data_IF_592235099033
#
_entry.id   IF_592235099033
#
_cell.length_a   1.000
_cell.length_b   1.000
_cell.length_c   1.000
_cell.angle_alpha   90.00
_cell.angle_beta   90.00
_cell.angle_gamma   90.00
#
_symmetry.space_group_name_H-M   'P 1'
#
loop_
_entity.id
_entity.type
_entity.pdbx_description
1 polymer ?
#
# COMPACT_ATOMS: atom_id res chain seq x y z
N UNK A 1 27.57 -7.61 -5.79
CA UNK A 1 27.55 -7.28 -6.94
C UNK A 1 27.10 -5.72 -7.18
N UNK A 2 27.47 -4.45 -7.35
CA UNK A 2 27.73 -3.39 -7.04
C UNK A 2 25.79 -2.71 -7.83
N UNK A 3 25.23 -2.12 -7.14
CA UNK A 3 23.96 -1.60 -7.30
C UNK A 3 24.08 -0.42 -8.43
N UNK A 4 23.71 -0.48 -9.42
CA UNK A 4 23.55 0.25 -10.35
C UNK A 4 22.18 1.84 -10.17
N UNK A 5 22.36 2.61 -10.01
CA UNK A 5 21.57 3.57 -9.94
C UNK A 5 21.18 3.27 -11.45
N UNK A 6 19.55 3.37 -11.09
CA UNK A 6 18.57 3.23 -12.12
C UNK A 6 18.04 1.96 -12.58
N UNK A 7 18.48 0.83 -12.40
CA UNK A 7 17.72 -0.46 -12.55
C UNK A 7 17.47 -0.85 -11.44
N UNK A 8 15.92 -0.44 -12.00
CA UNK A 8 15.23 -1.58 -10.10
C UNK A 8 15.28 -2.96 -10.25
N UNK A 9 15.44 -3.29 -9.47
CA UNK A 9 15.89 -5.02 -9.08
C UNK A 9 14.24 -5.71 -8.99
N UNK A 10 13.06 -5.07 -9.75
CA UNK A 10 12.13 -5.85 -10.17
C UNK A 10 11.77 -5.52 -11.52
N UNK A 11 11.55 -6.94 -12.17
CA UNK A 11 11.62 -7.11 -13.21
C UNK A 11 10.00 -6.70 -14.09
N UNK A 12 9.20 -6.67 -13.13
CA UNK A 12 7.96 -5.82 -13.31
C UNK A 12 7.79 -4.19 -13.26
N UNK A 13 8.87 -3.52 -12.99
CA UNK A 13 8.73 -1.64 -13.12
C UNK A 13 7.81 -1.48 -11.93
N UNK A 14 7.74 -0.24 -12.10
CA UNK A 14 6.61 0.46 -11.51
C UNK A 14 5.02 0.34 -12.26
N UNK A 15 4.48 -0.52 -11.59
CA UNK A 15 3.08 -0.35 -11.82
C UNK A 15 2.64 0.41 -12.98
N UNK A 16 2.04 1.16 -14.17
CA UNK A 16 2.32 1.79 -14.63
C UNK A 16 1.02 2.73 -14.82
N UNK A 17 -0.18 2.39 -14.16
CA UNK A 17 -1.26 3.02 -14.19
C UNK A 17 -2.45 3.62 -12.58
N UNK A 18 -1.20 4.20 -11.54
CA UNK A 18 -1.66 4.31 -10.88
C UNK A 18 -2.06 6.18 -11.13
N UNK A 19 -2.81 6.39 -12.94
CA UNK A 19 -2.58 7.76 -12.98
C UNK A 19 -3.67 8.86 -11.94
N UNK A 20 -4.44 8.50 -11.38
CA UNK A 20 -5.11 9.43 -10.09
C UNK A 20 -4.12 9.21 -8.46
N UNK A 21 -3.18 8.31 -8.81
CA UNK A 21 -2.50 8.81 -6.81
C UNK A 21 -1.48 9.45 -7.97
N UNK A 22 -0.75 9.71 -9.23
CA UNK A 22 0.07 10.63 -9.37
C UNK A 22 -0.38 12.20 -9.80
N UNK A 23 -1.89 11.98 -9.84
CA UNK A 23 -2.32 13.40 -10.36
C UNK A 23 -2.68 13.95 -8.37
N UNK A 24 -2.88 13.39 -8.19
CA UNK A 24 -3.09 13.73 -6.61
C UNK A 24 -1.53 14.03 -5.74
N UNK A 25 -1.06 12.95 -6.27
CA UNK A 25 0.33 13.69 -5.43
C UNK A 25 1.37 15.04 -5.85
N UNK A 26 0.98 15.17 -7.15
CA UNK A 26 1.08 16.32 -8.04
C UNK A 26 0.21 17.34 -7.30
N UNK A 27 -1.52 17.54 -7.40
CA UNK A 27 -1.74 18.22 -6.59
C UNK A 27 -1.91 19.09 -5.40
N UNK A 28 -1.41 17.78 -4.59
CA UNK A 28 -1.01 17.88 -2.79
C UNK A 28 0.42 18.59 -2.71
N UNK A 29 1.37 18.21 -3.62
CA UNK A 29 2.51 18.99 -3.45
C UNK A 29 2.68 20.48 -3.98
N UNK A 30 1.77 20.75 -4.13
CA UNK A 30 1.65 22.07 -5.03
C UNK A 30 1.74 23.70 -3.99
N UNK A 31 2.30 24.27 -4.36
CA UNK A 31 2.29 25.09 -3.73
C UNK A 31 0.54 26.27 -3.09
N UNK A 32 0.15 26.39 -2.52
CA UNK A 32 -1.02 27.25 -2.19
C UNK A 32 -0.81 28.56 -2.10
N UNK A 33 0.13 29.34 -1.21
CA UNK A 33 0.67 30.48 -1.54
C UNK A 33 1.44 30.89 -1.71
N UNK A 34 1.99 32.49 -1.34
CA UNK A 34 3.23 32.98 -2.34
C UNK A 34 4.40 32.72 -1.09
N UNK A 35 3.82 32.09 -0.11
CA UNK A 35 4.96 31.34 1.07
C UNK A 35 5.55 30.36 1.36
N UNK A 36 5.12 29.73 -0.10
CA UNK A 36 5.69 27.79 -0.46
C UNK A 36 5.03 27.29 0.41
N UNK A 37 4.01 27.36 1.33
CA UNK A 37 3.16 26.10 1.76
C UNK A 37 2.20 25.42 1.07
N UNK A 38 3.10 24.00 0.93
CA UNK A 38 1.73 23.28 0.16
C UNK A 38 0.92 22.48 0.70
N UNK A 39 -0.09 22.42 -0.30
CA UNK A 39 -1.55 22.10 0.07
C UNK A 39 -1.63 20.75 0.98
N UNK A 40 -0.42 20.26 1.03
CA UNK A 40 -0.43 19.12 1.95
C UNK A 40 -0.46 19.54 3.36
N UNK A 41 0.12 20.63 3.69
CA UNK A 41 0.19 21.23 5.13
C UNK A 41 -1.45 21.59 5.59
N UNK A 42 -1.91 22.08 4.83
CA UNK A 42 -3.49 22.67 4.89
C UNK A 42 -4.67 21.23 4.91
N UNK A 43 -3.76 19.84 4.23
CA UNK A 43 -4.80 19.08 4.91
C UNK A 43 -4.73 18.36 6.32
N UNK A 44 -3.05 18.41 6.50
CA UNK A 44 -2.54 17.75 7.70
C UNK A 44 -3.25 18.90 9.07
N UNK A 45 -3.61 20.52 9.07
CA UNK A 45 -4.22 20.53 9.94
C UNK A 45 -5.07 20.48 9.79
N UNK A 46 -6.10 20.61 9.04
CA UNK A 46 -7.41 19.94 8.80
C UNK A 46 -7.46 18.37 10.09
N UNK A 47 -6.89 17.92 9.21
CA UNK A 47 -6.94 16.05 9.49
C UNK A 47 -6.61 16.52 11.84
N UNK A 48 -5.97 17.13 12.07
CA UNK A 48 -5.78 17.52 13.04
C UNK A 48 -6.69 18.19 13.98
N UNK A 49 -7.64 19.29 13.34
CA UNK A 49 -8.41 19.63 13.99
C UNK A 49 -9.77 18.83 14.17
N UNK A 50 -9.93 17.88 13.06
CA UNK A 50 -11.00 16.79 13.12
C UNK A 50 -10.51 15.93 14.46
N UNK A 51 -9.35 15.47 15.01
CA UNK A 51 -9.14 15.13 15.69
C UNK A 51 -9.31 15.58 16.83
N UNK A 52 -8.65 16.84 17.06
CA UNK A 52 -9.12 17.78 17.98
C UNK A 52 -10.87 17.81 18.29
N UNK A 53 -11.68 17.66 17.34
CA UNK A 53 -13.21 17.50 17.35
C UNK A 53 -13.65 16.40 17.76
N UNK A 54 -12.63 15.30 17.88
CA UNK A 54 -12.89 14.05 18.30
C UNK A 54 -13.32 12.58 17.68
N UNK A 55 -12.88 13.23 16.68
CA UNK A 55 -13.19 12.53 15.31
C UNK A 55 -12.67 11.01 15.58
N UNK A 56 -13.04 9.48 15.46
CA UNK A 56 -11.76 8.66 16.24
C UNK A 56 -11.16 8.15 14.89
N UNK A 57 -11.84 8.40 13.78
CA UNK A 57 -10.79 7.70 12.71
C UNK A 57 -9.53 9.30 12.50
N UNK A 58 -10.03 10.24 12.85
CA UNK A 58 -8.45 11.26 12.63
C UNK A 58 -8.03 11.24 13.76
N UNK A 59 -8.07 10.86 15.24
CA UNK A 59 -7.56 10.40 15.79
C UNK A 59 -6.63 8.89 15.63
N UNK A 60 -7.48 7.74 15.00
CA UNK A 60 -6.19 6.97 14.68
C UNK A 60 -5.20 7.43 13.70
N UNK A 61 -5.87 8.24 12.83
CA UNK A 61 -4.92 8.44 11.85
C UNK A 61 -3.76 9.35 12.21
N UNK A 62 -3.61 10.11 13.14
CA UNK A 62 -2.82 10.28 13.85
C UNK A 62 -1.84 9.94 14.23
N UNK A 63 -2.46 8.88 15.55
CA UNK A 63 -1.94 8.09 16.52
C UNK A 63 -1.06 7.36 15.46
N UNK A 64 -1.11 6.42 13.97
CA UNK A 64 -0.50 5.58 13.48
C UNK A 64 0.55 5.99 12.41
N UNK A 65 0.93 7.60 12.52
CA UNK A 65 1.62 8.41 11.75
C UNK A 65 2.91 8.79 13.09
N UNK A 66 2.49 8.85 14.19
CA UNK A 66 3.06 9.53 15.16
C UNK A 66 3.69 8.08 16.20
N UNK A 67 3.23 7.41 16.17
CA UNK A 67 3.65 6.16 16.69
C UNK A 67 3.54 4.91 16.27
N UNK A 68 3.11 4.95 14.60
CA UNK A 68 3.53 4.05 13.93
C UNK A 68 2.05 3.00 14.49
N UNK A 69 2.16 2.46 13.05
CA UNK A 69 1.03 1.30 13.31
C UNK A 69 1.02 0.10 14.50
N UNK A 70 0.87 -0.56 14.91
CA UNK A 70 1.00 -1.43 15.59
C UNK A 70 1.76 -3.19 14.60
N UNK A 71 2.07 -3.62 14.92
CA UNK A 71 2.73 -4.82 13.75
C UNK A 71 1.28 -5.82 13.77
N UNK A 72 1.08 -5.59 12.28
CA UNK A 72 0.11 -6.60 11.93
C UNK A 72 0.71 -8.02 12.02
N UNK A 73 0.30 -8.82 12.52
CA UNK A 73 0.74 -10.35 12.64
C UNK A 73 -0.10 -10.79 11.42
N UNK A 74 0.58 -11.38 10.41
CA UNK A 74 0.08 -11.82 9.29
C UNK A 74 0.06 -13.93 10.12
N UNK A 75 -1.06 -13.97 10.39
CA UNK A 75 -1.28 -15.65 10.67
C UNK A 75 -2.06 -16.37 9.40
N UNK A 76 -0.77 -17.06 9.17
CA UNK A 76 -0.85 -17.83 7.71
C UNK A 76 -1.98 -19.18 7.87
N UNK A 77 -2.17 -19.70 8.90
CA UNK A 77 -3.21 -20.40 9.37
C UNK A 77 -4.20 -20.47 10.33
N UNK A 78 -5.28 -20.78 10.26
CA UNK A 78 -6.47 -20.97 11.10
C UNK A 78 -5.76 -21.54 12.86
N UNK A 79 -4.88 -22.02 12.70
CA UNK A 79 -4.29 -22.64 13.97
C UNK A 79 -2.62 -21.87 14.11
N UNK A 80 -2.81 -20.52 13.94
CA UNK A 80 -1.20 -19.95 14.30
C UNK A 80 0.17 -20.27 14.05
N UNK A 81 -0.11 -21.21 13.04
CA UNK A 81 1.82 -21.70 12.53
C UNK A 81 1.97 -21.08 11.40
N UNK A 82 3.36 -21.26 11.79
CA UNK A 82 3.97 -20.59 10.46
C UNK A 82 3.24 -21.12 9.01
N UNK A 83 3.44 -19.97 8.31
CA UNK A 83 3.20 -20.20 6.54
C UNK A 83 4.07 -21.50 6.21
N UNK A 84 4.10 -23.06 6.26
CA UNK A 84 5.12 -23.29 5.39
C UNK A 84 4.76 -23.34 3.89
N UNK A 85 5.71 -22.91 2.92
CA UNK A 85 5.59 -22.81 1.85
C UNK A 85 6.63 -24.10 1.29
N UNK A 86 5.94 -24.61 0.80
CA UNK A 86 6.41 -26.44 0.50
C UNK A 86 7.13 -26.02 -1.43
N UNK A 87 6.28 -25.34 -2.30
CA UNK A 87 5.99 -25.19 -2.89
C UNK A 87 5.51 -24.19 -4.01
N UNK A 88 5.80 -23.38 -4.76
CA UNK A 88 5.50 -22.30 -5.99
C UNK A 88 5.12 -22.52 -7.07
N UNK A 89 3.95 -22.58 -7.59
CA UNK A 89 3.76 -22.74 -8.97
C UNK A 89 3.22 -21.31 -9.31
N UNK A 90 3.49 -21.14 -10.49
CA UNK A 90 2.58 -19.87 -11.28
C UNK A 90 1.76 -20.49 -12.36
N UNK A 91 0.84 -20.63 -12.01
CA UNK A 91 -0.27 -21.00 -13.13
C UNK A 91 -1.22 -19.80 -14.04
N UNK A 92 -0.69 -20.09 -15.22
CA UNK A 92 -1.40 -19.34 -16.17
C UNK A 92 -3.07 -19.45 -16.23
N UNK A 93 -3.40 -18.81 -15.90
CA UNK A 93 -4.91 -18.89 -15.94
C UNK A 93 -6.18 -19.81 -16.54
N UNK A 94 -5.34 -19.92 -17.85
CA UNK A 94 -5.84 -21.06 -18.93
C UNK A 94 -5.43 -22.61 -18.38
N UNK A 95 -4.99 -22.87 -17.60
CA UNK A 95 -4.11 -24.18 -16.95
C UNK A 95 -5.29 -24.48 -15.89
N UNK A 96 -5.44 -23.65 -15.00
CA UNK A 96 -6.25 -23.75 -14.04
C UNK A 96 -7.45 -24.29 -14.73
N UNK A 97 -8.23 -24.05 -15.11
CA UNK A 97 -9.64 -24.62 -15.79
C UNK A 97 -9.36 -25.84 -16.26
N UNK A 98 -8.36 -26.02 -16.76
CA UNK A 98 -8.38 -27.59 -17.23
C UNK A 98 -7.77 -29.08 -16.52
N UNK A 99 -7.23 -28.12 -15.11
CA UNK A 99 -6.53 -28.98 -13.97
C UNK A 99 -8.23 -29.27 -13.70
N UNK A 100 -9.33 -28.45 -13.22
CA UNK A 100 -10.00 -28.98 -12.83
C UNK A 100 -11.50 -29.38 -12.94
N UNK A 101 -10.95 -29.34 -14.41
CA UNK A 101 -11.82 -30.41 -15.28
C UNK A 101 -11.82 -31.70 -15.48
N UNK A 102 -10.38 -31.88 -15.25
CA UNK A 102 -10.14 -33.69 -14.92
C UNK A 102 -10.05 -34.23 -14.08
N UNK A 103 -10.63 -33.54 -12.74
CA UNK A 103 -10.59 -33.96 -11.73
C UNK A 103 -12.30 -34.34 -11.07
N UNK A 104 -13.12 -34.14 -12.09
CA UNK A 104 -14.47 -34.72 -11.79
C UNK A 104 -14.42 -36.08 -12.17
N UNK A 105 -14.09 -37.09 -13.52
CA UNK A 105 -14.43 -38.65 -13.66
C UNK A 105 -13.85 -39.39 -12.65
#
# INVERSE_FOLDING_TARGET
MPFVKGQSGHPGGRSQEKIFADQLRLVVNETVDKNGTKKIRKLADKLVERALEGEGWALQQVADRLDGKPTQMLAGDPDGSPIRVERIEIVAPQLLKALNDHSAD
#
